data_IF_832135220487
#
_entry.id   IF_832135220487
#
_cell.length_a   1.000
_cell.length_b   1.000
_cell.length_c   1.000
_cell.angle_alpha   90.00
_cell.angle_beta   90.00
_cell.angle_gamma   90.00
#
_symmetry.space_group_name_H-M   'P 1'
#
loop_
_entity.id
_entity.type
_entity.pdbx_description
1 polymer ?
#
# COMPACT_ATOMS: atom_id res chain seq x y z
N UNK A 1 -14.04 -25.14 -30.12
CA UNK A 1 -14.37 -23.73 -29.67
C UNK A 1 -13.37 -23.68 -27.75
N UNK A 2 -12.41 -22.71 -27.77
CA UNK A 2 -11.36 -22.85 -26.79
C UNK A 2 -12.06 -21.68 -26.25
N UNK A 3 -12.49 -22.42 -24.50
CA UNK A 3 -13.56 -21.55 -23.90
C UNK A 3 -12.48 -21.00 -23.27
N UNK A 4 -12.36 -19.51 -23.63
CA UNK A 4 -11.17 -18.45 -22.81
C UNK A 4 -11.46 -18.96 -21.39
N UNK A 5 -10.83 -18.97 -20.86
CA UNK A 5 -10.87 -19.22 -18.86
C UNK A 5 -11.02 -17.59 -18.32
N UNK A 6 -12.12 -17.64 -17.83
CA UNK A 6 -12.42 -16.37 -17.21
C UNK A 6 -11.96 -16.24 -15.51
N UNK A 7 -11.14 -14.84 -15.52
CA UNK A 7 -11.02 -14.48 -13.47
C UNK A 7 -11.93 -13.06 -13.17
N UNK A 8 -12.56 -13.24 -12.18
CA UNK A 8 -13.06 -11.90 -11.67
C UNK A 8 -11.66 -11.19 -10.88
N UNK A 9 -11.33 -9.97 -10.56
CA UNK A 9 -10.52 -9.05 -10.50
C UNK A 9 -10.50 -9.43 -8.73
N UNK A 10 -11.34 -9.50 -8.02
CA UNK A 10 -11.54 -10.10 -6.66
C UNK A 10 -10.76 -11.48 -6.25
N UNK A 11 -10.67 -12.78 -7.38
CA UNK A 11 -9.88 -13.49 -7.31
C UNK A 11 -8.39 -13.31 -8.13
N UNK A 12 -8.28 -12.56 -8.65
CA UNK A 12 -6.99 -12.27 -9.31
C UNK A 12 -6.12 -11.32 -7.80
N UNK A 13 -7.04 -10.26 -7.75
CA UNK A 13 -5.87 -9.73 -6.34
C UNK A 13 -5.97 -10.86 -4.90
N UNK A 14 -6.54 -11.41 -4.80
CA UNK A 14 -6.64 -12.55 -3.41
C UNK A 14 -5.63 -13.85 -3.78
N UNK A 15 -4.95 -13.91 -5.24
CA UNK A 15 -3.95 -14.51 -5.35
C UNK A 15 -2.86 -15.26 -3.80
N UNK A 16 -2.68 -15.98 -3.37
CA UNK A 16 -1.89 -16.02 -2.41
C UNK A 16 -0.36 -15.61 -2.70
N UNK A 17 -0.17 -14.70 -1.51
CA UNK A 17 1.42 -13.90 -1.34
C UNK A 17 2.43 -14.42 -1.51
N UNK A 18 3.38 -13.98 -2.03
CA UNK A 18 4.30 -14.94 -2.06
C UNK A 18 5.31 -15.22 -0.71
N UNK A 19 5.57 -16.74 -0.54
CA UNK A 19 6.19 -17.06 0.77
C UNK A 19 7.79 -16.70 1.33
N UNK A 20 8.18 -15.83 1.93
CA UNK A 20 8.82 -15.02 2.15
C UNK A 20 9.71 -15.70 2.96
N UNK A 21 11.20 -15.80 2.71
CA UNK A 21 12.09 -15.98 4.02
C UNK A 21 12.54 -14.66 4.99
N UNK A 22 12.48 -14.41 6.37
CA UNK A 22 12.78 -13.32 6.58
C UNK A 22 13.68 -13.37 8.13
N UNK A 23 13.99 -14.95 8.08
CA UNK A 23 15.14 -15.09 8.89
C UNK A 23 16.35 -14.49 9.39
N UNK A 24 17.19 -13.36 7.94
CA UNK A 24 18.13 -12.49 7.86
C UNK A 24 17.76 -11.24 7.51
N UNK A 25 16.05 -11.28 8.28
CA UNK A 25 15.66 -9.60 8.32
C UNK A 25 15.97 -8.85 9.21
N UNK A 26 16.44 -7.41 8.59
CA UNK A 26 17.22 -6.68 10.13
C UNK A 26 16.24 -5.95 10.57
N UNK A 27 16.70 -6.40 11.95
CA UNK A 27 16.12 -5.46 13.58
C UNK A 27 16.38 -4.33 13.47
N UNK A 28 16.05 -3.20 14.33
CA UNK A 28 16.47 -1.79 14.01
C UNK A 28 15.31 -1.34 14.50
N UNK A 29 15.42 -0.09 14.83
CA UNK A 29 14.43 0.87 15.13
C UNK A 29 13.70 1.59 13.79
N UNK A 30 12.72 2.33 13.85
CA UNK A 30 12.30 3.11 12.53
C UNK A 30 12.99 4.58 12.40
N UNK A 31 13.40 4.48 11.26
CA UNK A 31 13.70 5.98 10.79
C UNK A 31 12.82 6.95 12.00
N UNK A 32 13.14 8.02 12.43
CA UNK A 32 12.59 9.26 13.30
C UNK A 32 13.09 10.69 12.37
N UNK A 33 12.19 11.45 12.26
CA UNK A 33 12.45 12.68 11.53
C UNK A 33 11.79 13.44 12.32
N UNK A 34 12.47 14.72 13.68
CA UNK A 34 11.47 15.58 14.07
C UNK A 34 10.03 16.50 12.95
N UNK A 35 11.08 16.95 11.87
CA UNK A 35 10.07 17.28 10.95
C UNK A 35 8.74 16.50 10.79
N UNK A 36 8.53 15.24 10.97
CA UNK A 36 6.88 14.39 11.16
C UNK A 36 5.68 15.48 11.73
N UNK A 37 4.52 14.78 10.96
CA UNK A 37 3.58 15.66 11.91
C UNK A 37 3.43 14.79 13.07
N UNK A 38 2.77 15.35 14.00
CA UNK A 38 2.86 15.22 15.55
C UNK A 38 1.42 14.24 15.44
N UNK A 39 1.36 12.86 15.64
CA UNK A 39 -0.05 12.40 15.80
C UNK A 39 -0.18 12.51 17.15
N UNK A 40 -1.64 12.98 17.01
CA UNK A 40 -2.41 13.05 18.34
C UNK A 40 -2.91 12.00 18.91
N UNK A 41 -3.20 10.89 18.17
CA UNK A 41 -3.48 9.71 18.12
C UNK A 41 -3.28 8.66 16.94
N UNK A 42 -3.85 7.29 17.22
CA UNK A 42 -4.18 5.98 16.10
C UNK A 42 -5.45 5.66 16.54
N UNK A 43 -6.62 5.46 15.74
CA UNK A 43 -7.91 4.96 16.25
C UNK A 43 -8.07 3.61 15.03
N UNK A 44 -8.66 2.87 15.52
CA UNK A 44 -9.02 1.68 14.34
C UNK A 44 -10.16 2.37 13.42
N UNK A 45 -9.72 1.62 12.36
CA UNK A 45 -10.46 2.44 11.15
C UNK A 45 -11.78 1.15 10.78
N UNK A 46 -12.65 0.92 11.65
CA UNK A 46 -13.40 -0.19 11.74
C UNK A 46 -14.36 -0.07 10.15
N UNK A 47 -14.46 1.40 9.55
CA UNK A 47 -15.64 1.06 8.71
C UNK A 47 -14.50 0.47 7.10
N UNK A 48 -13.44 0.61 7.10
CA UNK A 48 -12.45 0.07 6.37
C UNK A 48 -12.17 -1.75 6.69
N UNK A 49 -13.55 -2.50 5.77
CA UNK A 49 -13.51 -3.84 6.35
C UNK A 49 -13.82 -4.64 4.46
N UNK A 50 -13.51 -5.82 4.88
CA UNK A 50 -14.10 -6.63 3.69
C UNK A 50 -15.68 -6.23 3.08
N UNK A 51 -16.51 -6.49 3.42
CA UNK A 51 -18.33 -5.67 3.76
C UNK A 51 -18.40 -4.31 2.57
N UNK A 52 -17.57 -3.34 3.56
CA UNK A 52 -17.45 -1.78 2.85
C UNK A 52 -16.77 -1.78 1.37
N UNK A 53 -15.66 -2.48 1.39
CA UNK A 53 -15.04 -2.49 0.09
C UNK A 53 -16.21 -3.56 -0.85
N UNK A 54 -16.93 -4.61 -0.64
CA UNK A 54 -17.48 -5.76 -1.76
C UNK A 54 -18.48 -4.30 -2.30
N UNK A 55 -19.35 -3.52 -0.66
CA UNK A 55 -20.44 -2.56 -1.48
C UNK A 55 -19.97 -1.95 -1.76
N UNK A 56 -18.68 -0.66 -1.88
CA UNK A 56 -18.40 0.14 -2.71
C UNK A 56 -17.64 -0.24 -4.06
N UNK A 57 -17.03 -1.66 -4.07
CA UNK A 57 -16.05 -2.03 -5.88
C UNK A 57 -16.49 -3.25 -6.03
N UNK A 58 -17.66 -4.05 -5.66
CA UNK A 58 -17.99 -5.18 -5.66
C UNK A 58 -18.15 -5.83 -7.24
N UNK A 59 -18.99 -4.60 -7.64
CA UNK A 59 -19.56 -5.13 -8.94
C UNK A 59 -18.55 -4.70 -10.03
N UNK A 60 -17.46 -4.24 -10.03
CA UNK A 60 -16.26 -4.29 -10.55
C UNK A 60 -15.10 -5.19 -10.22
N UNK A 61 -15.53 -5.52 -9.04
CA UNK A 61 -14.57 -6.86 -8.24
C UNK A 61 -14.88 -8.28 -8.50
N UNK A 62 -16.36 -8.04 -8.89
CA UNK A 62 -17.29 -9.41 -9.54
C UNK A 62 -17.14 -9.75 -10.59
N UNK A 63 -16.68 -8.63 -11.60
CA UNK A 63 -17.05 -8.84 -12.91
C UNK A 63 -16.45 -9.68 -13.72
N UNK A 64 -16.73 -10.68 -14.23
CA UNK A 64 -15.79 -11.87 -15.62
C UNK A 64 -14.97 -11.14 -16.77
N UNK A 65 -13.65 -11.06 -16.18
CA UNK A 65 -12.28 -10.73 -17.46
C UNK A 65 -11.90 -12.04 -17.75
N UNK A 66 -11.52 -11.97 -18.97
CA UNK A 66 -10.78 -12.67 -19.25
C UNK A 66 -9.34 -12.96 -18.57
N UNK A 67 -8.98 -14.14 -18.61
CA UNK A 67 -7.73 -14.48 -17.92
C UNK A 67 -6.67 -13.49 -18.06
N UNK A 68 -6.26 -13.43 -16.80
CA UNK A 68 -4.86 -12.28 -16.60
C UNK A 68 -3.52 -13.17 -16.61
N UNK A 69 -2.70 -13.02 -17.71
CA UNK A 69 -1.65 -13.48 -17.19
C UNK A 69 -0.46 -13.16 -16.24
N UNK A 70 0.26 -14.13 -16.09
CA UNK A 70 1.59 -13.65 -14.88
C UNK A 70 2.16 -12.52 -15.14
N UNK A 71 2.04 -11.35 -14.56
CA UNK A 71 3.05 -10.52 -14.76
C UNK A 71 4.54 -10.72 -14.47
N UNK A 72 4.86 -11.71 -14.07
CA UNK A 72 6.25 -11.80 -14.14
C UNK A 72 6.81 -13.04 -13.55
N UNK A 73 7.89 -14.00 -14.15
CA UNK A 73 8.44 -14.84 -13.85
C UNK A 73 8.47 -15.22 -12.07
N UNK A 74 8.63 -16.49 -12.07
CA UNK A 74 8.57 -17.34 -10.37
C UNK A 74 9.71 -16.39 -9.43
N UNK A 75 9.79 -16.05 -8.60
CA UNK A 75 10.67 -15.82 -7.34
C UNK A 75 11.67 -16.64 -7.39
N UNK A 76 12.88 -16.85 -7.37
CA UNK A 76 13.45 -17.64 -6.57
C UNK A 76 13.84 -17.95 -5.18
N UNK A 77 14.48 -18.59 -4.97
CA UNK A 77 14.64 -18.94 -3.19
C UNK A 77 15.63 -17.55 -2.96
N UNK A 78 16.67 -17.21 -3.37
CA UNK A 78 16.90 -16.07 -3.24
C UNK A 78 16.32 -15.04 -3.53
N UNK A 79 15.24 -14.00 -4.00
CA UNK A 79 14.61 -13.53 -4.25
C UNK A 79 13.80 -13.45 -3.17
N UNK A 80 13.49 -14.49 -2.99
CA UNK A 80 12.48 -15.15 -1.51
C UNK A 80 13.15 -14.17 0.26
N UNK A 81 14.78 -14.40 -0.23
CA UNK A 81 15.28 -13.83 1.17
C UNK A 81 15.40 -12.22 1.22
N UNK A 82 14.71 -11.67 2.57
CA UNK A 82 14.57 -10.16 3.17
C UNK A 82 15.25 -10.08 4.07
N UNK A 83 16.29 -9.31 3.59
CA UNK A 83 17.47 -8.54 5.00
C UNK A 83 17.00 -7.06 4.83
N UNK A 84 16.14 -6.52 4.09
CA UNK A 84 16.10 -5.14 4.65
C UNK A 84 14.85 -4.83 3.80
N UNK A 85 13.54 -3.53 4.37
CA UNK A 85 12.89 -2.94 3.47
C UNK A 85 12.85 -2.81 1.57
N UNK A 86 14.27 -2.88 1.67
CA UNK A 86 14.70 -2.67 0.10
C UNK A 86 14.44 -3.81 -0.70
N UNK A 87 15.21 -5.05 -0.08
CA UNK A 87 15.05 -6.15 -0.56
C UNK A 87 13.82 -6.93 -0.67
N UNK A 88 12.50 -6.32 0.21
CA UNK A 88 11.06 -6.36 0.38
C UNK A 88 10.79 -5.75 -0.74
N UNK A 89 10.57 -4.44 -0.97
CA UNK A 89 10.47 -3.69 -2.03
C UNK A 89 10.78 -4.62 -3.37
N UNK A 90 11.93 -4.79 -3.62
CA UNK A 90 12.24 -5.84 -4.83
C UNK A 90 10.97 -7.06 -4.81
N UNK A 91 10.76 -7.55 -4.21
CA UNK A 91 9.96 -8.46 -4.08
C UNK A 91 8.40 -8.03 -4.71
N UNK A 92 7.95 -7.06 -3.73
CA UNK A 92 6.87 -6.22 -4.15
C UNK A 92 6.51 -5.70 -5.81
N UNK A 93 8.00 -5.28 -6.03
CA UNK A 93 7.62 -4.96 -7.69
C UNK A 93 7.66 -5.54 -8.28
N UNK A 94 8.37 -7.14 -8.40
CA UNK A 94 8.09 -8.08 -9.01
C UNK A 94 6.59 -9.00 -8.85
N UNK A 95 6.16 -9.12 -7.86
CA UNK A 95 4.74 -9.57 -7.50
C UNK A 95 3.47 -8.70 -7.54
N UNK A 96 3.51 -8.15 -5.91
CA UNK A 96 1.99 -7.59 -5.84
C UNK A 96 1.92 -5.77 -6.70
N UNK A 97 2.89 -5.31 -6.61
CA UNK A 97 2.74 -4.00 -7.40
C UNK A 97 2.31 -4.13 -8.85
N UNK A 98 2.74 -4.94 -10.01
CA UNK A 98 2.64 -5.12 -10.81
C UNK A 98 0.62 -5.48 -11.40
N UNK A 99 0.76 -7.14 -10.23
CA UNK A 99 -0.52 -7.01 -10.31
C UNK A 99 -1.94 -6.37 -10.00
N UNK A 100 -1.61 -5.35 -8.95
CA UNK A 100 -2.59 -4.50 -9.33
C UNK A 100 -2.43 -3.67 -9.84
N UNK A 101 -1.17 -3.13 -10.47
CA UNK A 101 -1.51 -2.35 -11.91
C UNK A 101 -2.62 -2.80 -12.97
N UNK A 102 -2.19 -4.39 -13.08
CA UNK A 102 -2.85 -4.52 -14.11
C UNK A 102 -4.53 -4.45 -13.88
N UNK A 103 -4.55 -4.91 -12.45
CA UNK A 103 -6.35 -4.92 -12.05
C UNK A 103 -6.56 -3.38 -12.15
N UNK A 104 -6.02 -2.31 -11.97
CA UNK A 104 -6.33 -0.90 -11.76
C UNK A 104 -6.37 -0.37 -13.71
N UNK A 105 -5.66 -0.88 -14.68
CA UNK A 105 -5.84 -0.86 -16.16
C UNK A 105 -7.53 -1.41 -16.53
N UNK A 106 -7.84 -2.25 -15.69
CA UNK A 106 -8.90 -2.97 -16.21
C UNK A 106 -10.49 -2.49 -15.46
N UNK A 107 -9.74 -1.99 -14.49
CA UNK A 107 -11.19 -1.57 -13.93
C UNK A 107 -11.37 0.43 -13.89
N UNK A 108 -10.20 0.45 -13.94
CA UNK A 108 -10.13 1.94 -13.89
C UNK A 108 -11.33 2.71 -15.31
N UNK A 109 -11.26 2.26 -16.64
CA UNK A 109 -11.76 2.77 -17.59
C UNK A 109 -13.64 2.32 -17.05
N UNK A 110 -13.77 1.48 -16.67
CA UNK A 110 -15.21 0.73 -16.05
C UNK A 110 -15.88 1.95 -14.75
N UNK A 111 -15.14 1.98 -14.12
CA UNK A 111 -15.16 3.08 -13.11
C UNK A 111 -15.13 4.25 -12.64
N UNK A 112 -14.43 4.94 -13.75
CA UNK A 112 -14.05 6.01 -14.05
C UNK A 112 -14.33 6.52 -15.50
N UNK A 113 -15.35 6.27 -16.30
CA UNK A 113 -15.62 6.06 -17.80
C UNK A 113 -15.45 7.56 -18.75
N UNK A 114 -15.35 8.44 -17.59
CA UNK A 114 -15.06 9.75 -18.02
C UNK A 114 -13.81 10.07 -18.34
N UNK A 115 -12.79 9.56 -17.76
CA UNK A 115 -11.33 9.63 -17.55
C UNK A 115 -10.64 9.76 -19.07
N UNK A 116 -9.74 10.00 -19.22
CA UNK A 116 -8.68 9.31 -20.25
C UNK A 116 -8.20 7.74 -20.11
N UNK A 117 -8.81 6.81 -21.33
CA UNK A 117 -8.37 5.69 -21.39
C UNK A 117 -6.67 5.57 -20.71
N UNK A 118 -5.74 6.81 -21.35
CA UNK A 118 -4.41 6.09 -21.62
C UNK A 118 -3.85 7.02 -19.64
N UNK A 119 -4.89 7.70 -19.21
CA UNK A 119 -4.66 8.19 -17.84
C UNK A 119 -5.00 7.74 -16.55
N UNK A 120 -4.72 6.22 -16.08
CA UNK A 120 -4.97 5.29 -15.58
C UNK A 120 -4.01 5.66 -14.61
N UNK A 121 -4.44 5.54 -13.01
CA UNK A 121 -3.96 5.54 -12.02
C UNK A 121 -2.75 3.80 -12.18
N UNK A 122 -1.34 4.43 -11.84
CA UNK A 122 -0.45 3.67 -11.93
C UNK A 122 0.18 3.65 -10.40
N UNK A 123 0.21 2.15 -10.12
CA UNK A 123 1.39 2.59 -8.57
C UNK A 123 2.92 2.52 -8.67
N UNK A 124 3.67 2.73 -8.44
CA UNK A 124 4.83 2.90 -8.94
C UNK A 124 6.20 3.43 -7.29
N UNK A 125 7.75 3.46 -7.55
CA UNK A 125 8.33 4.04 -7.07
C UNK A 125 7.98 5.52 -6.80
N UNK A 126 8.02 5.98 -5.33
CA UNK A 126 7.72 6.95 -4.62
C UNK A 126 8.81 8.43 -5.43
N UNK A 127 9.74 8.17 -5.74
CA UNK A 127 10.85 9.23 -6.76
C UNK A 127 9.96 9.68 -8.00
N UNK A 128 9.49 9.08 -8.29
CA UNK A 128 8.40 9.66 -9.33
C UNK A 128 7.65 10.80 -8.65
N UNK A 129 7.05 10.70 -7.46
CA UNK A 129 6.25 11.64 -7.12
C UNK A 129 7.23 12.73 -6.35
N UNK A 130 6.81 14.17 -6.60
CA UNK A 130 7.76 15.40 -6.28
C UNK A 130 6.58 16.42 -6.27
N UNK A 131 6.60 17.14 -4.80
CA UNK A 131 5.81 17.93 -4.30
C UNK A 131 6.06 19.39 -4.61
N UNK A 132 7.72 19.53 -4.76
CA UNK A 132 8.23 20.64 -4.38
C UNK A 132 8.04 22.08 -4.83
N UNK A 133 8.63 22.71 -3.90
CA UNK A 133 8.79 24.38 -3.75
C UNK A 133 10.61 23.85 -3.94
N UNK A 134 11.36 23.56 -2.92
CA UNK A 134 12.82 22.80 -2.72
C UNK A 134 12.51 21.06 -2.97
N UNK A 135 13.48 20.69 -3.32
CA UNK A 135 13.48 19.09 -2.74
C UNK A 135 13.76 18.68 -1.30
N UNK A 136 13.38 17.52 -1.00
CA UNK A 136 13.76 16.87 0.32
C UNK A 136 13.62 15.43 0.34
N UNK A 137 14.10 14.80 0.11
CA UNK A 137 14.28 13.33 -0.11
C UNK A 137 13.53 12.54 0.97
N UNK A 138 13.53 12.87 2.06
CA UNK A 138 12.81 12.73 3.46
C UNK A 138 11.35 12.39 3.56
N UNK A 139 11.07 13.65 2.69
CA UNK A 139 9.61 13.39 2.04
C UNK A 139 9.05 12.78 1.41
N UNK A 140 10.00 11.82 0.31
CA UNK A 140 9.21 10.84 -0.76
C UNK A 140 9.07 9.56 0.15
N UNK A 141 7.89 8.94 0.04
CA UNK A 141 7.23 7.84 -0.24
C UNK A 141 7.87 6.71 -0.22
N UNK A 142 8.02 5.47 -0.51
CA UNK A 142 8.84 4.09 -0.91
C UNK A 142 7.66 4.08 -2.08
N UNK A 143 6.26 4.55 -1.77
CA UNK A 143 5.52 3.96 -3.05
C UNK A 143 4.60 5.59 -3.05
N UNK A 144 4.21 5.88 -4.66
CA UNK A 144 2.90 6.70 -5.15
C UNK A 144 2.18 5.97 -6.32
N UNK A 145 1.11 6.38 -5.69
CA UNK A 145 -0.27 6.45 -6.76
C UNK A 145 -0.13 7.25 -7.88
N UNK A 146 0.57 7.14 -9.44
CA UNK A 146 0.62 8.13 -9.99
C UNK A 146 -0.53 8.41 -11.68
N UNK A 147 -0.51 9.83 -12.07
CA UNK A 147 -1.29 9.63 -13.83
C UNK A 147 -0.57 10.48 -14.03
N UNK A 148 -0.74 9.88 -15.53
CA UNK A 148 0.56 11.20 -16.35
C UNK A 148 -0.39 12.32 -16.65
N UNK A 149 -2.03 12.57 -16.13
CA UNK A 149 -2.23 13.71 -16.33
C UNK A 149 -1.97 14.82 -15.26
N UNK A 150 -1.45 14.33 -14.12
CA UNK A 150 -1.63 15.19 -12.91
C UNK A 150 -0.13 15.27 -12.75
N UNK A 151 0.39 16.25 -12.30
CA UNK A 151 1.91 16.60 -12.61
C UNK A 151 2.13 17.56 -11.19
N UNK A 152 3.02 18.04 -11.33
CA UNK A 152 3.80 19.29 -10.74
C UNK A 152 4.32 19.71 -11.40
N UNK A 153 5.43 21.02 -10.85
CA UNK A 153 6.66 21.76 -11.52
C UNK A 153 7.78 20.18 -11.73
N UNK A 154 7.71 19.36 -10.71
CA UNK A 154 9.11 18.08 -10.74
C UNK A 154 9.09 17.15 -10.81
N UNK A 155 7.68 16.68 -11.55
CA UNK A 155 7.53 15.21 -11.93
C UNK A 155 5.71 14.82 -11.30
N UNK A 156 5.49 14.07 -10.98
CA UNK A 156 3.89 13.53 -10.79
C UNK A 156 3.69 14.03 -9.50
N UNK A 157 2.46 14.35 -9.25
CA UNK A 157 1.71 14.42 -7.87
C UNK A 157 1.17 12.75 -7.38
N UNK A 158 1.47 12.70 -5.90
CA UNK A 158 1.29 11.59 -5.43
C UNK A 158 -0.23 11.45 -5.18
N UNK A 159 -0.97 10.17 -5.29
CA UNK A 159 -2.42 10.10 -5.06
C UNK A 159 -2.50 9.62 -4.09
N UNK A 160 -1.74 8.47 -3.46
CA UNK A 160 -1.79 7.60 -2.96
C UNK A 160 -0.64 6.67 -2.34
N UNK A 161 0.08 7.96 -1.13
CA UNK A 161 1.29 7.76 -0.61
C UNK A 161 1.70 6.24 0.16
N UNK A 162 2.72 5.47 -0.16
CA UNK A 162 3.00 4.16 0.18
C UNK A 162 3.68 4.23 1.11
N UNK A 163 4.33 3.51 2.21
CA UNK A 163 5.73 2.69 2.77
C UNK A 163 5.63 1.50 2.80
N UNK A 164 6.89 1.04 3.04
CA UNK A 164 7.31 -0.07 3.02
C UNK A 164 8.00 -0.34 4.05
N UNK A 165 7.49 -1.45 5.14
CA UNK A 165 8.43 -1.81 6.49
C UNK A 165 8.30 -2.48 6.69
N UNK A 166 9.36 -3.34 7.15
CA UNK A 166 9.51 -5.23 7.83
C UNK A 166 8.56 -4.96 9.55
N UNK A 167 8.36 -6.57 9.48
CA UNK A 167 7.48 -6.72 11.02
C UNK A 167 8.26 -6.40 11.98
N UNK A 168 9.14 -6.47 11.76
CA UNK A 168 10.39 -6.23 12.89
C UNK A 168 10.25 -4.86 13.08
N UNK A 169 9.99 -4.09 12.41
CA UNK A 169 9.57 -2.41 12.40
C UNK A 169 8.24 -2.13 13.08
N UNK A 170 7.55 -3.04 12.33
CA UNK A 170 5.54 -2.35 12.56
C UNK A 170 5.48 -4.09 13.33
N UNK A 171 5.64 -3.87 14.76
CA UNK A 171 4.97 -4.29 15.36
C UNK A 171 4.49 -3.55 17.01
N UNK A 172 3.48 -3.72 16.79
CA UNK A 172 2.51 -3.44 18.33
C UNK A 172 2.95 -3.74 19.30
N UNK A 173 3.79 -4.49 19.73
CA UNK A 173 4.38 -4.84 21.00
C UNK A 173 5.77 -4.00 21.14
N UNK A 174 5.81 -3.13 20.14
CA UNK A 174 7.08 -2.32 20.35
C UNK A 174 6.35 -0.99 21.50
N UNK A 175 7.34 -0.47 21.95
CA UNK A 175 7.16 0.97 22.36
C UNK A 175 6.13 1.98 21.76
N UNK A 176 5.12 2.08 22.24
CA UNK A 176 4.26 3.24 22.10
C UNK A 176 4.83 4.09 20.58
N UNK A 177 6.07 4.90 20.88
CA UNK A 177 5.88 6.01 20.09
C UNK A 177 6.98 5.35 18.97
N UNK A 178 7.69 4.24 18.86
CA UNK A 178 8.35 4.05 17.67
C UNK A 178 7.56 2.96 16.89
N UNK A 179 6.62 2.35 17.26
CA UNK A 179 5.10 2.00 16.47
C UNK A 179 4.52 2.98 15.91
N UNK A 180 4.34 4.41 16.57
CA UNK A 180 3.63 5.37 15.69
C UNK A 180 4.55 6.10 14.70
N UNK A 181 5.84 5.91 14.52
CA UNK A 181 6.32 6.46 13.54
C UNK A 181 6.06 6.40 12.16
N UNK A 182 6.17 4.78 12.06
CA UNK A 182 5.48 4.89 10.14
C UNK A 182 4.41 5.70 10.04
N UNK A 183 3.38 5.58 10.90
CA UNK A 183 2.23 6.06 10.65
C UNK A 183 1.75 8.06 11.02
N UNK A 184 2.87 8.43 11.37
CA UNK A 184 3.69 10.06 11.85
C UNK A 184 3.83 10.21 10.09
N UNK A 185 4.66 9.45 9.30
CA UNK A 185 5.62 9.30 8.16
C UNK A 185 4.26 8.88 7.17
N UNK A 186 3.37 8.33 7.28
CA UNK A 186 2.28 8.29 6.54
C UNK A 186 1.41 9.56 6.46
N UNK A 187 1.31 10.14 7.60
CA UNK A 187 0.14 11.06 8.00
C UNK A 187 0.90 12.53 6.95
N UNK A 188 2.43 12.86 7.07
CA UNK A 188 3.15 13.96 6.80
C UNK A 188 2.88 13.47 5.10
N UNK A 189 3.16 12.91 4.46
CA UNK A 189 2.94 12.30 3.39
C UNK A 189 1.49 12.77 2.67
N UNK A 190 0.45 12.63 3.55
CA UNK A 190 -0.97 12.12 3.03
C UNK A 190 -1.13 14.12 2.90
N UNK A 191 -1.21 14.43 4.42
CA UNK A 191 -1.34 15.85 4.64
C UNK A 191 -0.78 16.61 4.23
N UNK A 192 0.73 16.85 4.46
CA UNK A 192 1.90 18.01 4.55
C UNK A 192 2.45 17.78 3.08
N UNK A 193 1.86 16.64 2.56
CA UNK A 193 2.85 16.72 1.29
C UNK A 193 1.99 16.40 0.21
N UNK A 194 1.03 15.80 0.32
CA UNK A 194 -0.14 15.05 -0.78
C UNK A 194 -1.23 15.77 -0.92
N UNK A 195 -1.37 16.26 0.36
CA UNK A 195 -2.99 16.79 0.36
C UNK A 195 -4.07 15.55 -0.58
N UNK A 196 -3.83 14.50 0.14
CA UNK A 196 -4.80 13.19 -0.10
C UNK A 196 -5.22 12.67 1.32
N UNK A 197 -6.10 12.06 1.43
CA UNK A 197 -6.86 11.58 2.64
C UNK A 197 -6.57 10.15 2.93
N UNK A 198 -5.97 9.44 1.92
CA UNK A 198 -5.59 8.22 2.35
C UNK A 198 -3.95 7.77 1.71
N UNK A 199 -3.21 6.75 2.60
CA UNK A 199 -2.07 6.37 2.14
C UNK A 199 -2.30 4.91 2.97
N UNK A 200 -0.58 3.92 2.60
CA UNK A 200 -0.84 2.82 2.59
C UNK A 200 0.57 2.35 3.83
N UNK A 201 0.39 1.05 4.27
CA UNK A 201 2.08 0.98 5.00
C UNK A 201 1.84 -1.13 4.54
N UNK A 202 2.84 -1.35 3.39
CA UNK A 202 2.71 -2.63 3.36
C UNK A 202 4.21 -3.23 4.27
N UNK A 203 3.71 -4.28 5.09
CA UNK A 203 4.82 -5.21 5.80
C UNK A 203 4.71 -6.66 5.37
N UNK A 204 6.30 -7.32 5.58
CA UNK A 204 6.23 -8.57 5.02
C UNK A 204 4.86 -9.88 4.99
N UNK A 205 4.63 -9.23 6.23
CA UNK A 205 3.23 -10.66 6.64
C UNK A 205 1.69 -9.86 5.99
N UNK A 206 1.50 -8.79 6.33
CA UNK A 206 0.31 -7.88 6.02
C UNK A 206 0.09 -6.69 5.75
N UNK A 207 -0.93 -5.90 5.19
CA UNK A 207 -0.97 -4.67 5.03
C UNK A 207 -1.73 -4.12 5.62
N UNK A 208 -1.57 -2.31 6.21
CA UNK A 208 -2.09 -1.68 6.81
C UNK A 208 -2.69 -0.45 5.96
N UNK A 209 -3.78 -0.69 6.04
CA UNK A 209 -4.00 0.85 5.27
C UNK A 209 -4.81 1.94 6.21
N UNK A 210 -4.18 3.40 5.70
CA UNK A 210 -4.35 3.97 6.80
C UNK A 210 -5.18 5.87 6.26
N UNK A 211 -6.04 5.99 6.82
CA UNK A 211 -6.87 7.07 6.71
C UNK A 211 -6.11 8.86 7.83
N UNK A 212 -5.72 9.38 6.90
CA UNK A 212 -5.54 10.86 7.55
C UNK A 212 -6.84 11.68 7.60
N UNK A 213 -6.60 12.03 8.97
CA UNK A 213 -7.59 12.66 9.15
C UNK A 213 -6.98 13.92 10.08
N UNK A 214 -7.49 15.58 9.64
CA UNK A 214 -7.44 16.56 10.38
C UNK A 214 -8.44 16.89 11.32
N UNK A 215 -8.59 16.83 12.07
CA UNK A 215 -9.79 17.42 13.32
C UNK A 215 -9.52 17.91 14.64
N UNK A 216 -10.31 19.65 14.43
CA UNK A 216 -9.98 21.04 15.32
C UNK A 216 -7.99 21.24 15.40
N UNK A 217 -7.98 21.17 14.12
CA UNK A 217 -5.84 21.32 13.58
C UNK A 217 -5.07 20.88 14.37
N UNK A 218 -5.72 19.57 14.63
CA UNK A 218 -5.17 18.27 15.48
C UNK A 218 -5.43 17.28 14.24
N UNK A 219 -3.58 16.65 14.02
CA UNK A 219 -3.45 15.32 12.89
C UNK A 219 -4.16 14.12 13.40
N UNK A 220 -5.12 13.31 13.19
CA UNK A 220 -4.78 11.94 13.65
C UNK A 220 -4.98 11.18 12.17
N UNK A 221 -4.66 9.66 12.59
CA UNK A 221 -4.40 8.61 11.62
C UNK A 221 -5.60 7.60 12.24
N UNK A 222 -6.82 7.10 11.06
CA UNK A 222 -7.65 6.11 11.31
C UNK A 222 -6.92 4.80 10.75
N UNK A 223 -6.19 3.82 11.03
CA UNK A 223 -5.49 2.79 11.23
C UNK A 223 -6.32 1.23 10.82
N UNK A 224 -6.06 0.29 9.50
CA UNK A 224 -6.69 -0.86 9.57
C UNK A 224 -5.86 -1.51 9.42
N UNK A 225 -5.34 -2.38 10.88
CA UNK A 225 -4.73 -3.64 11.06
C UNK A 225 -5.37 -4.86 11.03
N UNK A 226 -5.21 -5.96 9.77
CA UNK A 226 -5.71 -7.52 9.98
C UNK A 226 -5.18 -8.14 11.16
N UNK A 227 -5.78 -8.25 12.21
CA UNK A 227 -4.93 -9.06 13.51
C UNK A 227 -5.26 -10.30 13.38
N UNK A 228 -4.22 -11.13 13.09
CA UNK A 228 -4.53 -12.50 13.18
C UNK A 228 -5.26 -12.68 14.46
N UNK A 229 -6.14 -13.08 14.55
CA UNK A 229 -6.72 -13.85 16.00
C UNK A 229 -6.02 -15.34 16.25
N UNK A 230 -5.22 -15.03 17.19
CA UNK A 230 -4.57 -16.35 17.72
C UNK A 230 -5.72 -17.32 18.26
N UNK A 231 -6.20 -18.21 17.55
CA UNK A 231 -7.17 -19.09 18.24
C UNK A 231 -5.77 -20.37 18.19
N UNK A 232 -5.27 -20.18 19.21
CA UNK A 232 -4.39 -21.57 19.22
C UNK A 232 -4.51 -21.99 21.15
N UNK A 233 -5.96 -22.33 21.47
CA UNK A 233 -5.89 -23.82 22.33
C UNK A 233 -7.21 -24.14 22.01
N UNK A 234 -6.84 -24.99 20.91
CA UNK A 234 -7.75 -26.42 21.38
C UNK A 234 -7.57 -27.64 22.27
N UNK A 235 -7.68 -26.86 23.37
CA UNK A 235 -7.29 -28.73 24.49
C UNK A 235 -8.73 -29.03 23.73
N UNK A 236 -8.04 -30.69 24.26
CA UNK A 236 -8.46 -31.93 23.40
C UNK A 236 -9.59 -32.53 24.76
#
# INVERSE_FOLDING_TARGET
>A
MNVMATTTLLEYLTLPNPVLDCLHSSTGSNTTNPSWDKLSGLEDWAEFNYNTLMHSYGDILHRNFPSMAETSPSLTELDRMIFTERTFESVLERTIMPQVSSALRLAWPIHYSNDDLKDVVEIGKGDKARKGIYEDDRYYPDWAGIRKGVVTRFGYRNLCPGETKLESKLNSSRKDFDYAEPFKQIQTYCGRQWNTRYGYIIHNKRTCCCQSLERNDRAWSRCYEKRSNGNAAGEK
#
